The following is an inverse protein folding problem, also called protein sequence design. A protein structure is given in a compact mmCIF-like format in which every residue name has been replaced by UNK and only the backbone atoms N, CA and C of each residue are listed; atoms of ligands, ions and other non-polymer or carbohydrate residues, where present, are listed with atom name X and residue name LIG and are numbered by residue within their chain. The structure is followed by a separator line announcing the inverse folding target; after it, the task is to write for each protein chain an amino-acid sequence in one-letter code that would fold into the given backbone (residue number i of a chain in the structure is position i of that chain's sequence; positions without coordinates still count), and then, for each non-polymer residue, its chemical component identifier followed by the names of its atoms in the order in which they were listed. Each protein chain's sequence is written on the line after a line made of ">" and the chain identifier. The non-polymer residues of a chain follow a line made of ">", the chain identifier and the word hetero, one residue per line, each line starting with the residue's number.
data_IF_564464031070
#
_entry.id   IF_564464031070
#
_cell.length_a   1.000
_cell.length_b   1.000
_cell.length_c   1.000
_cell.angle_alpha   90.00
_cell.angle_beta   90.00
_cell.angle_gamma   90.00
#
_symmetry.space_group_name_H-M   'P 1'
#
loop_
_entity.id
_entity.type
_entity.pdbx_description
1 polymer ?
#
# COMPACT_ATOMS: atom_id res chain seq x y z
N UNK A 1 -29.05 -0.88 -13.81
CA UNK A 1 -28.71 -1.66 -14.62
C UNK A 1 -27.76 -0.80 -15.33
N UNK A 2 -29.29 -0.61 -16.78
CA UNK A 2 -28.70 -0.12 -18.11
C UNK A 2 -27.63 0.90 -17.70
N UNK A 3 -27.51 1.82 -16.80
CA UNK A 3 -26.55 3.18 -17.08
C UNK A 3 -25.49 2.94 -16.30
N UNK A 4 -25.36 2.11 -15.71
CA UNK A 4 -24.11 1.63 -15.06
C UNK A 4 -23.37 1.05 -15.96
N UNK A 5 -23.88 0.28 -16.30
CA UNK A 5 -23.12 -0.87 -17.54
C UNK A 5 -22.59 -0.15 -18.99
N UNK A 6 -23.73 0.98 -19.33
CA UNK A 6 -22.80 2.15 -20.19
C UNK A 6 -21.97 3.02 -20.08
N UNK A 7 -21.54 3.32 -18.80
CA UNK A 7 -20.78 4.05 -18.06
C UNK A 7 -19.61 3.53 -17.90
N UNK A 8 -19.51 2.26 -17.35
CA UNK A 8 -18.14 1.45 -16.81
C UNK A 8 -18.12 0.68 -18.82
N UNK A 9 -18.63 0.57 -19.63
CA UNK A 9 -18.23 0.36 -21.46
C UNK A 9 -18.09 2.02 -21.66
N UNK A 10 -18.38 3.05 -21.23
CA UNK A 10 -17.77 4.48 -22.27
C UNK A 10 -16.59 4.40 -21.79
N UNK A 11 -16.39 4.34 -20.39
CA UNK A 11 -14.77 4.57 -19.31
C UNK A 11 -13.92 3.41 -19.96
N UNK A 12 -14.52 2.00 -20.68
CA UNK A 12 -13.56 1.15 -20.88
C UNK A 12 -13.01 1.31 -22.81
N UNK A 13 -13.59 1.75 -23.41
CA UNK A 13 -13.48 2.88 -24.59
C UNK A 13 -12.45 3.65 -24.62
N UNK A 14 -12.22 4.40 -23.87
CA UNK A 14 -11.33 5.56 -23.54
C UNK A 14 -10.22 5.05 -23.60
N UNK A 15 -9.25 5.71 -24.12
CA UNK A 15 -7.69 5.59 -24.53
C UNK A 15 -7.35 5.19 -22.91
N UNK A 16 -6.63 3.71 -22.79
CA UNK A 16 -5.72 3.51 -21.52
C UNK A 16 -4.48 3.48 -21.57
N UNK A 17 -4.14 3.97 -20.59
CA UNK A 17 -2.38 4.34 -20.02
C UNK A 17 -2.70 2.50 -19.66
N UNK A 18 -1.56 2.13 -20.60
CA UNK A 18 -0.51 0.74 -20.17
C UNK A 18 0.81 0.50 -20.06
N UNK A 19 1.06 -0.74 -19.19
CA UNK A 19 2.57 -0.82 -19.18
C UNK A 19 2.95 0.64 -18.14
N UNK A 20 2.18 0.75 -17.29
CA UNK A 20 2.42 1.98 -15.79
C UNK A 20 3.76 1.05 -15.12
N UNK A 21 4.95 2.15 -15.28
CA UNK A 21 5.89 2.22 -14.46
C UNK A 21 6.59 3.08 -13.48
N UNK A 22 6.78 2.77 -12.55
CA UNK A 22 7.78 4.23 -11.44
C UNK A 22 8.52 3.74 -11.15
N UNK A 23 10.06 4.46 -11.85
CA UNK A 23 11.36 4.26 -11.14
C UNK A 23 11.72 5.64 -10.14
N UNK A 24 11.57 5.47 -9.03
CA UNK A 24 12.56 6.38 -7.93
C UNK A 24 14.01 6.21 -8.05
N UNK A 25 14.51 7.68 -8.13
CA UNK A 25 15.80 7.92 -7.88
C UNK A 25 15.76 9.18 -6.43
N UNK A 26 16.10 8.62 -5.69
CA UNK A 26 15.85 9.19 -4.18
C UNK A 26 16.78 9.33 -3.80
N UNK A 27 17.32 10.44 -3.04
CA UNK A 27 18.30 10.33 -1.62
C UNK A 27 17.70 10.63 -0.53
N UNK A 28 18.09 9.73 0.24
CA UNK A 28 17.93 10.29 2.02
C UNK A 28 18.70 10.97 2.61
N UNK A 29 18.76 12.08 3.43
CA UNK A 29 20.02 12.56 3.42
C UNK A 29 21.28 12.56 3.03
N UNK A 30 21.00 12.40 1.70
CA UNK A 30 22.34 12.38 0.37
C UNK A 30 22.64 10.80 -0.34
N UNK A 31 22.14 9.80 0.68
CA UNK A 31 22.84 8.80 0.59
C UNK A 31 21.03 7.72 -0.46
N UNK A 32 21.59 7.30 -1.66
CA UNK A 32 20.63 6.23 -2.02
C UNK A 32 19.87 5.66 -1.44
N UNK A 33 18.56 6.17 -1.53
CA UNK A 33 17.59 5.12 -0.66
C UNK A 33 16.80 3.77 -1.71
N UNK A 34 17.04 2.83 -0.76
CA UNK A 34 16.14 1.60 -1.61
C UNK A 34 14.40 1.88 -1.13
N UNK A 35 13.73 1.61 -2.15
CA UNK A 35 12.07 2.34 -2.36
C UNK A 35 11.34 1.06 -2.53
N UNK A 36 10.67 0.73 -1.21
CA UNK A 36 9.52 -0.20 -1.74
C UNK A 36 8.25 0.70 -2.58
N UNK A 37 7.78 0.28 -3.87
CA UNK A 37 6.46 0.65 -4.30
C UNK A 37 5.53 0.24 -3.65
N UNK A 38 4.35 0.45 -3.27
CA UNK A 38 2.95 -0.23 -3.11
C UNK A 38 2.00 0.63 -3.93
N UNK A 39 0.77 0.08 -4.86
CA UNK A 39 1.10 -1.46 -5.13
C UNK A 39 2.51 -1.35 -6.20
N UNK A 40 2.87 -3.01 -6.10
CA UNK A 40 4.29 -3.45 -6.65
C UNK A 40 3.74 -3.96 -8.07
N UNK A 41 2.57 -3.46 -8.48
CA UNK A 41 2.07 -3.57 -9.60
C UNK A 41 1.13 -2.91 -10.00
N UNK A 42 1.39 -1.74 -10.77
CA UNK A 42 0.49 -0.35 -10.95
C UNK A 42 -0.63 -1.10 -12.04
N UNK A 43 -1.66 -0.58 -11.67
CA UNK A 43 -3.18 -1.62 -12.77
C UNK A 43 -3.03 -0.58 -13.76
N UNK A 44 -3.49 -0.82 -15.12
CA UNK A 44 -4.18 0.22 -16.23
C UNK A 44 -4.90 1.43 -15.68
N UNK A 45 -4.64 2.62 -16.05
CA UNK A 45 -5.37 4.11 -16.24
C UNK A 45 -6.41 4.19 -17.02
N UNK A 46 -7.74 4.27 -16.49
CA UNK A 46 -8.41 5.13 -17.57
C UNK A 46 -8.70 6.45 -17.24
N UNK A 47 -8.95 6.97 -18.17
CA UNK A 47 -9.55 8.29 -18.25
C UNK A 47 -10.33 8.90 -16.99
N UNK A 48 -10.28 9.77 -16.15
CA UNK A 48 -10.89 10.22 -15.14
C UNK A 48 -10.95 9.29 -13.99
N UNK A 49 -10.03 8.42 -13.88
CA UNK A 49 -9.48 7.46 -12.98
C UNK A 49 -7.92 8.16 -12.22
N UNK A 50 -7.92 8.19 -11.08
CA UNK A 50 -6.94 7.86 -10.50
C UNK A 50 -6.22 7.45 -9.79
N UNK A 51 -4.75 6.68 -9.60
CA UNK A 51 -4.50 5.41 -8.68
C UNK A 51 -3.47 6.61 -7.81
N UNK A 52 -3.52 5.93 -6.80
CA UNK A 52 -2.39 6.07 -5.39
C UNK A 52 -1.38 5.36 -5.14
N UNK A 53 0.29 5.55 -5.55
CA UNK A 53 0.92 4.64 -5.10
C UNK A 53 1.98 5.42 -3.95
N UNK A 54 2.34 4.66 -3.14
CA UNK A 54 3.40 4.98 -2.11
C UNK A 54 4.74 3.79 -2.23
N UNK A 55 5.86 5.00 -1.88
CA UNK A 55 7.03 4.85 -1.70
C UNK A 55 7.72 4.72 -0.41
N UNK A 56 7.83 3.44 0.17
CA UNK A 56 8.01 3.45 1.59
C UNK A 56 9.64 2.79 2.06
N UNK A 57 10.36 4.07 2.12
CA UNK A 57 11.84 4.01 2.63
C UNK A 57 11.89 3.18 4.48
N UNK A 58 12.60 2.54 4.17
CA UNK A 58 13.20 1.76 5.29
C UNK A 58 14.05 2.53 6.38
N UNK A 59 13.75 2.75 7.62
CA UNK A 59 13.83 3.52 8.92
C UNK A 59 15.48 2.96 9.23
N UNK A 60 15.92 3.99 9.18
CA UNK A 60 17.62 3.96 9.87
C UNK A 60 17.46 4.44 11.11
N UNK A 61 18.07 4.01 12.03
CA UNK A 61 17.38 4.47 13.48
C UNK A 61 18.11 5.19 14.05
N UNK A 62 18.49 6.07 13.34
CA UNK A 62 19.42 7.49 13.71
C UNK A 62 18.91 8.37 13.39
N UNK A 63 17.73 8.96 12.42
CA UNK A 63 16.78 9.63 11.51
C UNK A 63 15.79 10.57 12.30
N UNK A 64 15.72 11.66 13.09
CA UNK A 64 14.42 12.05 13.58
C UNK A 64 14.33 13.12 12.44
N UNK A 65 14.72 13.53 11.19
CA UNK A 65 14.57 14.52 10.32
C UNK A 65 15.27 14.36 9.17
N UNK A 66 14.56 12.77 8.41
CA UNK A 66 15.05 12.28 6.76
C UNK A 66 14.53 13.31 5.82
N UNK A 67 15.71 14.16 5.44
CA UNK A 67 15.46 15.12 4.47
C UNK A 67 15.55 14.10 3.23
N UNK A 68 14.15 13.91 1.98
CA UNK A 68 14.14 13.14 1.05
C UNK A 68 14.04 14.04 0.07
N UNK A 69 15.13 13.98 -1.19
CA UNK A 69 15.20 14.75 -2.15
C UNK A 69 15.27 13.95 -3.34
N UNK A 70 14.69 14.24 -4.61
CA UNK A 70 15.23 13.01 -5.85
C UNK A 70 14.23 13.72 -6.71
N UNK A 71 14.22 12.48 -8.00
CA UNK A 71 13.21 12.25 -8.93
C UNK A 71 12.39 11.34 -8.78
N UNK A 72 11.66 11.35 -9.35
CA UNK A 72 10.32 10.84 -9.36
C UNK A 72 10.00 10.28 -11.00
N UNK A 73 10.30 9.20 -11.82
CA UNK A 73 9.95 9.21 -13.07
C UNK A 73 8.53 8.05 -13.27
N UNK A 74 7.56 8.32 -13.88
CA UNK A 74 6.24 7.43 -14.25
C UNK A 74 6.77 7.90 -16.21
N UNK A 75 6.75 5.89 -16.33
CA UNK A 75 6.51 5.74 -17.55
C UNK A 75 5.14 4.65 -17.78
N UNK A 76 4.91 5.36 -19.25
CA UNK A 76 3.39 4.33 -19.36
C UNK A 76 3.08 4.74 -21.02
N UNK A 77 2.33 3.35 -21.58
CA UNK A 77 2.17 3.47 -23.17
C UNK A 77 0.29 4.08 -22.86
N UNK A 78 0.68 4.97 -24.11
CA UNK A 78 -0.94 5.04 -24.60
C UNK A 78 -0.87 4.82 -26.04
N UNK A 79 -1.70 4.39 -26.71
CA UNK A 79 -2.23 3.96 -27.98
C UNK A 79 -0.95 3.24 -28.97
N UNK A 80 -0.10 2.33 -27.77
CA UNK A 80 1.13 2.25 -28.50
C UNK A 80 2.44 2.72 -28.02
N UNK A 81 2.18 3.96 -28.12
CA UNK A 81 3.63 5.04 -27.96
C UNK A 81 3.92 4.99 -26.34
N UNK A 82 5.00 4.92 -25.94
CA UNK A 82 5.70 4.74 -24.96
C UNK A 82 6.23 6.50 -24.50
N UNK A 83 5.50 7.04 -23.08
CA UNK A 83 5.85 8.15 -22.81
C UNK A 83 6.40 8.21 -21.29
N UNK A 84 7.21 8.89 -21.00
CA UNK A 84 7.87 9.43 -19.65
C UNK A 84 7.52 10.59 -18.96
N UNK A 85 7.08 11.11 -17.86
CA UNK A 85 7.11 12.17 -16.93
C UNK A 85 8.09 12.17 -15.81
N UNK A 86 9.04 13.16 -15.52
CA UNK A 86 10.15 13.32 -14.48
C UNK A 86 9.30 14.30 -13.41
N UNK A 87 9.54 14.28 -12.36
CA UNK A 87 8.78 14.69 -11.29
C UNK A 87 9.82 15.01 -9.94
N UNK A 88 10.05 16.21 -9.66
CA UNK A 88 10.78 16.45 -8.23
C UNK A 88 10.19 15.70 -7.50
N UNK A 89 10.62 15.32 -6.65
CA UNK A 89 10.32 14.64 -5.00
C UNK A 89 10.74 15.68 -4.25
N UNK A 90 10.07 16.16 -2.79
CA UNK A 90 10.95 17.25 -2.13
C UNK A 90 10.26 16.85 -1.18
N UNK A 91 10.81 16.78 0.32
CA UNK A 91 10.12 17.16 1.24
C UNK A 91 9.21 17.98 1.70
N UNK A 92 7.82 18.02 1.35
CA UNK A 92 7.35 19.32 1.65
C UNK A 92 7.11 19.69 3.55
N UNK A 93 7.48 20.49 4.10
CA UNK A 93 6.82 20.80 5.40
C UNK A 93 5.56 20.31 5.63
N UNK A 94 5.19 19.46 6.21
CA UNK A 94 4.25 18.76 7.15
C UNK A 94 4.20 20.24 8.20
N UNK A 95 3.15 21.10 7.76
CA UNK A 95 2.38 22.38 8.84
C UNK A 95 1.99 21.02 10.00
N UNK A 96 2.96 21.03 10.89
CA UNK A 96 2.20 20.67 12.59
C UNK A 96 1.29 21.73 12.58
N UNK A 97 -0.32 20.98 12.27
CA UNK A 97 -1.05 22.26 12.93
C UNK A 97 -0.99 22.53 14.24
N UNK A 98 -0.29 23.28 14.65
CA UNK A 98 -0.02 24.26 15.87
C UNK A 98 -1.23 23.42 17.10
N UNK A 99 -1.32 22.51 17.13
CA UNK A 99 -2.79 22.08 18.64
C UNK A 99 -1.21 21.68 19.50
N UNK A 100 -1.19 22.40 20.76
CA UNK A 100 0.01 22.79 21.56
C UNK A 100 -0.57 21.46 22.81
N UNK A 101 0.55 20.90 23.07
CA UNK A 101 1.12 20.42 24.10
C UNK A 101 0.29 18.54 23.92
N UNK A 102 1.03 17.61 23.51
CA UNK A 102 1.80 16.44 23.46
C UNK A 102 2.84 15.51 23.46
N UNK A 103 3.64 15.37 24.45
CA UNK A 103 4.98 14.84 23.75
C UNK A 103 4.59 13.53 22.76
N UNK A 104 4.71 13.22 21.85
CA UNK A 104 4.74 12.09 20.59
C UNK A 104 4.75 12.59 19.58
N UNK A 105 5.79 12.45 18.53
CA UNK A 105 5.60 12.95 17.04
C UNK A 105 4.37 12.35 16.27
N UNK A 106 3.45 13.16 15.92
CA UNK A 106 2.26 12.52 15.42
C UNK A 106 2.91 11.99 13.84
N UNK A 107 3.91 11.35 14.38
CA UNK A 107 4.61 10.45 12.57
C UNK A 107 3.22 10.29 11.75
N UNK A 108 2.87 10.61 10.54
CA UNK A 108 1.85 10.56 9.66
C UNK A 108 1.33 8.96 9.57
N UNK A 109 0.84 8.26 10.75
CA UNK A 109 0.43 6.91 11.26
C UNK A 109 -0.97 7.11 10.04
N UNK A 110 -1.52 8.10 9.47
CA UNK A 110 -2.68 8.00 8.64
C UNK A 110 -1.90 7.21 7.11
N UNK A 111 -1.01 7.80 6.96
CA UNK A 111 -0.54 7.74 5.42
C UNK A 111 0.26 6.44 5.32
N UNK A 112 0.95 5.92 6.72
CA UNK A 112 1.77 4.47 7.15
C UNK A 112 0.23 3.43 6.89
N UNK A 113 -0.58 3.86 7.58
CA UNK A 113 -1.62 2.87 7.40
C UNK A 113 -2.39 2.73 6.30
N UNK A 114 -2.22 3.49 5.34
CA UNK A 114 -3.32 3.75 3.80
C UNK A 114 -2.20 2.84 2.99
N UNK A 115 -0.91 2.79 3.32
CA UNK A 115 0.12 2.42 2.67
C UNK A 115 -0.26 0.93 2.57
N UNK A 116 -0.04 0.50 3.94
CA UNK A 116 -0.58 -0.92 4.27
C UNK A 116 -1.41 -1.50 4.05
N UNK A 117 -2.80 -0.38 4.03
CA UNK A 117 -4.46 -0.98 3.25
C UNK A 117 -3.72 -1.32 1.40
N UNK A 118 -3.23 -0.54 1.09
CA UNK A 118 -2.96 -0.50 -0.06
C UNK A 118 -2.47 -2.36 -0.58
N UNK A 119 -1.15 -2.27 -0.08
CA UNK A 119 -0.37 -3.12 0.07
C UNK A 119 -1.35 -4.78 0.88
N UNK A 120 -1.92 -4.74 1.47
CA UNK A 120 -2.94 -5.62 2.18
C UNK A 120 -3.85 -6.03 0.86
N UNK A 121 -4.56 -4.71 -0.21
CA UNK A 121 -5.45 -5.20 -0.95
C UNK A 121 -4.65 -6.07 -2.33
N UNK A 122 -3.53 -5.89 -2.14
CA UNK A 122 -3.07 -6.71 -3.47
C UNK A 122 -2.37 -7.90 -2.91
N UNK A 123 -2.37 -8.02 -1.54
CA UNK A 123 -1.97 -9.67 -0.67
C UNK A 123 -3.02 -10.32 -1.06
N UNK A 124 -4.17 -9.41 -0.76
CA UNK A 124 -5.41 -10.40 -0.32
C UNK A 124 -6.05 -10.93 -1.93
N UNK A 125 -5.91 -10.07 -2.89
CA UNK A 125 -5.76 -10.32 -4.10
C UNK A 125 -5.19 -11.53 -4.91
N UNK A 126 -3.68 -11.22 -4.64
CA UNK A 126 -2.68 -12.70 -4.75
C UNK A 126 -3.31 -13.67 -4.18
N UNK A 127 -3.42 -13.84 -2.67
CA UNK A 127 -4.27 -15.00 -2.33
C UNK A 127 -5.64 -15.60 -3.35
N UNK A 128 -6.52 -14.56 -3.39
CA UNK A 128 -7.68 -15.38 -4.01
C UNK A 128 -7.35 -15.64 -5.30
N UNK A 129 -6.26 -15.24 -6.26
CA UNK A 129 -5.92 -15.80 -7.14
C UNK A 129 -4.90 -17.13 -7.26
N UNK A 130 -4.38 -17.51 -6.18
CA UNK A 130 -3.54 -18.70 -5.92
C UNK A 130 -4.52 -19.88 -5.79
N UNK A 131 -6.22 -19.46 -4.68
CA UNK A 131 -6.90 -19.98 -4.50
C UNK A 131 -8.22 -20.46 -5.57
N UNK A 132 -8.35 -20.10 -6.71
CA UNK A 132 -9.09 -20.01 -7.95
C UNK A 132 -8.34 -21.31 -8.52
N UNK A 133 -7.03 -22.30 -8.51
CA UNK A 133 -6.47 -22.75 -9.10
C UNK A 133 -7.32 -23.96 -8.68
N UNK A 134 -7.81 -24.04 -7.73
CA UNK A 134 -7.86 -25.78 -7.35
C UNK A 134 -8.73 -26.88 -7.91
N UNK A 135 -8.09 -27.10 -9.12
CA UNK A 135 -8.37 -28.83 -9.57
C UNK A 135 -7.57 -29.67 -8.61
N UNK A 136 -6.57 -29.26 -8.39
CA UNK A 136 -5.67 -30.40 -6.99
C UNK A 136 -5.32 -29.23 -5.98
N UNK A 137 -5.77 -30.53 -4.79
CA UNK A 137 -5.46 -29.60 -3.39
C UNK A 137 -4.13 -30.42 -3.18
N UNK A 138 -3.19 -29.01 -3.30
CA UNK A 138 -1.83 -29.16 -2.76
C UNK A 138 -1.92 -27.85 -2.11
N UNK A 139 -1.91 -27.81 -0.92
CA UNK A 139 -1.55 -26.40 -0.01
C UNK A 139 0.13 -26.03 -0.31
N UNK A 140 0.13 -25.26 -1.05
CA UNK A 140 1.15 -24.88 -2.03
C UNK A 140 1.90 -23.47 -0.99
N UNK A 141 3.13 -23.94 -1.07
CA UNK A 141 4.04 -23.16 0.24
C UNK A 141 3.42 -21.73 -0.03
N UNK A 142 3.31 -21.36 -1.22
CA UNK A 142 3.00 -20.08 -1.55
C UNK A 142 1.91 -19.50 -1.00
N UNK A 143 0.61 -20.03 -0.84
CA UNK A 143 -0.86 -19.20 0.03
C UNK A 143 -0.63 -19.77 1.14
N UNK A 144 -0.16 -20.42 1.85
CA UNK A 144 0.78 -20.12 3.83
C UNK A 144 1.55 -18.93 3.75
N UNK A 145 2.86 -18.72 2.39
CA UNK A 145 3.21 -17.65 2.74
C UNK A 145 2.93 -16.10 2.55
N UNK A 146 2.38 -15.93 1.99
CA UNK A 146 0.86 -14.61 1.23
C UNK A 146 0.25 -14.74 2.48
N UNK A 147 -0.35 -15.55 3.07
CA UNK A 147 -1.23 -15.69 4.35
C UNK A 147 -0.61 -14.89 5.64
N UNK A 148 1.02 -15.49 5.70
CA UNK A 148 1.75 -15.27 7.00
C UNK A 148 1.71 -13.86 6.81
N UNK A 149 2.60 -13.59 4.95
CA UNK A 149 2.71 -11.81 5.15
C UNK A 149 1.42 -11.00 5.16
N UNK A 150 0.12 -11.38 5.12
CA UNK A 150 -1.19 -10.30 5.57
C UNK A 150 -1.29 -10.46 6.88
N UNK A 151 -1.21 -11.01 7.66
CA UNK A 151 -1.02 -11.28 9.09
C UNK A 151 0.22 -10.50 9.68
N UNK A 152 1.14 -10.84 9.26
CA UNK A 152 2.60 -9.97 9.62
C UNK A 152 2.39 -8.20 9.69
N UNK A 153 1.93 -7.69 8.05
CA UNK A 153 1.58 -6.77 8.19
C UNK A 153 0.58 -6.10 8.69
N UNK A 154 -0.61 -6.50 8.77
CA UNK A 154 -1.70 -6.50 9.47
C UNK A 154 -1.49 -5.99 11.20
N UNK A 155 -0.78 -7.01 12.08
CA UNK A 155 -0.69 -6.61 12.86
C UNK A 155 0.46 -5.38 13.58
N UNK A 156 1.50 -5.32 12.59
CA UNK A 156 2.61 -4.66 12.80
C UNK A 156 1.73 -3.05 12.53
N UNK A 157 0.82 -2.70 11.49
CA UNK A 157 0.61 -1.89 10.97
C UNK A 157 -0.83 -1.38 11.53
N UNK A 158 -1.36 -1.59 12.31
CA UNK A 158 -2.94 -1.76 13.44
C UNK A 158 -3.83 -1.90 12.44
N UNK A 159 -3.81 -1.92 10.83
CA UNK A 159 -4.51 -2.33 10.02
C UNK A 159 -5.27 -3.89 9.79
N UNK A 160 -6.99 -3.76 10.32
CA UNK A 160 -7.79 -5.21 9.94
C UNK A 160 -7.65 -5.78 8.42
N UNK A 161 -6.90 -7.06 8.50
CA UNK A 161 -7.42 -8.08 7.05
C UNK A 161 -8.09 -8.83 7.08
N UNK A 162 -8.31 -9.76 5.78
CA UNK A 162 -9.63 -10.94 6.05
C UNK A 162 -8.72 -11.62 7.06
N UNK A 163 -7.45 -12.05 7.89
CA UNK A 163 -7.15 -12.89 8.94
C UNK A 163 -6.96 -12.50 9.90
N UNK A 164 -7.37 -11.28 10.36
CA UNK A 164 -7.11 -10.44 11.67
C UNK A 164 -8.27 -9.85 11.67
N UNK A 165 -8.76 -9.83 13.48
CA UNK A 165 -9.23 -9.36 14.08
C UNK A 165 -9.18 -8.59 15.38
N UNK A 166 -10.34 -7.44 15.65
CA UNK A 166 -10.23 -7.21 16.90
C UNK A 166 -10.58 -8.05 17.64
N UNK A 167 -10.56 -8.53 18.83
CA UNK A 167 -10.89 -9.25 19.87
C UNK A 167 -11.29 -8.59 21.22
N UNK A 168 -12.48 -7.75 21.38
CA UNK A 168 -12.63 -7.01 22.80
C UNK A 168 -12.94 -7.68 24.08
N UNK A 169 -12.10 -7.80 24.86
CA UNK A 169 -12.05 -8.48 26.21
C UNK A 169 -12.82 -7.58 27.21
N UNK A 170 -13.72 -7.96 28.02
CA UNK A 170 -14.57 -7.30 29.14
C UNK A 170 -13.66 -7.46 30.28
N UNK A 171 -12.72 -6.60 30.73
CA UNK A 171 -11.84 -6.80 32.07
C UNK A 171 -12.17 -7.66 33.42
N UNK A 172 -13.67 -7.69 33.39
CA UNK A 172 -14.68 -7.59 34.51
C UNK A 172 -14.85 -9.37 34.53
N UNK A 173 -14.69 -9.59 33.25
CA UNK A 173 -15.00 -11.05 32.40
C UNK A 173 -13.73 -12.33 32.46
N UNK A 174 -12.86 -11.42 32.55
CA UNK A 174 -11.85 -12.15 32.48
C UNK A 174 -11.13 -13.57 33.79
N UNK A 175 -11.74 -12.69 34.95
CA UNK A 175 -12.17 -13.85 36.18
C UNK A 175 -12.44 -15.25 35.80
N UNK A 176 -13.52 -15.17 35.17
CA UNK A 176 -14.28 -16.38 35.45
C UNK A 176 -13.45 -17.63 34.16
N UNK A 177 -12.65 -17.52 32.98
CA UNK A 177 -12.73 -18.41 31.72
C UNK A 177 -11.08 -18.80 31.98
N UNK A 178 -10.94 -19.44 32.89
CA UNK A 178 -9.71 -20.83 32.98
C UNK A 178 -8.53 -19.78 32.18
N UNK A 179 -7.30 -19.81 32.70
CA UNK A 179 -6.17 -20.10 31.91
C UNK A 179 -6.01 -20.98 31.98
N UNK A 180 -5.49 -21.29 29.95
CA UNK A 180 -4.99 -22.66 29.68
C UNK A 180 -3.37 -22.00 29.89
N UNK A 181 -2.83 -22.62 30.67
CA UNK A 181 -1.34 -22.83 30.65
C UNK A 181 -0.63 -23.66 29.71
#
# INVERSE_FOLDING_TARGET
>A
LRVATMSVLGSAMQSTLTDVAMEWDVKVNGKAADILTIPSQLPPLFSGVFMTAFGLIQADDERKEAHVEGTLKLSYKVEGRTHSQETTVRCLPVKEEEEEEEEDAVVNLGLHRLAAKAQLLELVDKHAALQGDEGEKVEGSGESEVRQQIVDISTNTNVISPFTCFVCVDPDKIGEVGCVK
#
